data_IF_444853042925
#
_entry.id   IF_444853042925
#
_cell.length_a   1.000
_cell.length_b   1.000
_cell.length_c   1.000
_cell.angle_alpha   90.00
_cell.angle_beta   90.00
_cell.angle_gamma   90.00
#
_symmetry.space_group_name_H-M   'P 1'
#
loop_
_entity.id
_entity.type
_entity.pdbx_description
1 polymer ?
#
# COMPACT_ATOMS: atom_id res chain seq x y z
N UNK A 1 -3.79 -17.53 7.12
CA UNK A 1 -4.31 -16.61 6.47
C UNK A 1 -3.98 -15.52 6.13
N UNK A 2 -4.73 -15.04 4.83
CA UNK A 2 -3.68 -14.03 4.18
C UNK A 2 -4.53 -12.88 4.40
N UNK A 3 -4.04 -11.61 5.06
CA UNK A 3 -5.41 -10.33 5.14
C UNK A 3 -3.98 -9.16 3.99
N UNK A 4 -5.27 -8.26 3.88
CA UNK A 4 -4.84 -7.28 3.29
C UNK A 4 -4.90 -6.16 3.96
N UNK A 5 -3.68 -5.44 4.06
CA UNK A 5 -3.67 -3.82 4.76
C UNK A 5 -3.17 -2.90 3.33
N UNK A 6 -4.35 -2.06 2.79
CA UNK A 6 -3.99 -1.21 1.72
C UNK A 6 -3.95 0.64 2.38
N UNK A 7 -2.71 1.18 2.59
CA UNK A 7 -2.40 2.26 2.78
C UNK A 7 -2.39 3.29 1.72
N UNK A 8 -2.92 4.51 1.99
CA UNK A 8 -2.79 5.67 1.00
C UNK A 8 -3.41 6.94 1.83
N UNK A 9 -3.01 8.28 1.09
CA UNK A 9 -2.90 9.77 1.41
C UNK A 9 -4.15 9.94 1.41
N UNK A 10 -4.91 10.79 2.44
CA UNK A 10 -6.13 11.60 2.80
C UNK A 10 -6.39 12.10 1.62
N UNK A 11 -8.05 12.11 1.42
CA UNK A 11 -8.05 13.35 0.64
C UNK A 11 -7.69 14.58 0.78
N UNK A 12 -7.07 15.37 -0.52
CA UNK A 12 -6.48 16.73 -0.31
C UNK A 12 -4.71 16.58 0.56
N UNK A 13 -4.66 15.25 0.51
CA UNK A 13 -2.59 15.40 1.20
C UNK A 13 -2.31 14.87 -0.56
N UNK A 14 -1.09 15.66 -0.61
CA UNK A 14 -0.35 15.64 -1.86
C UNK A 14 0.44 14.04 -1.94
N UNK A 15 0.03 13.33 -2.91
CA UNK A 15 0.67 12.20 -3.26
C UNK A 15 1.66 12.60 -4.18
N UNK A 16 3.30 12.44 -3.24
CA UNK A 16 4.75 12.90 -4.58
C UNK A 16 5.18 12.06 -5.50
N UNK A 17 4.58 10.84 -5.19
CA UNK A 17 5.19 9.81 -5.87
C UNK A 17 4.22 9.73 -7.43
N UNK A 18 2.84 9.61 -6.94
CA UNK A 18 1.45 9.60 -7.89
C UNK A 18 1.94 10.65 -9.09
N UNK A 19 2.12 12.14 -8.39
CA UNK A 19 2.61 13.23 -9.26
C UNK A 19 3.65 13.01 -9.86
N UNK A 20 4.80 12.01 -9.52
CA UNK A 20 5.80 11.77 -10.35
C UNK A 20 6.02 10.98 -11.59
N UNK A 21 4.80 10.15 -11.26
CA UNK A 21 4.65 9.12 -12.09
C UNK A 21 3.40 9.49 -13.24
N UNK A 22 2.52 10.15 -13.07
CA UNK A 22 1.95 11.09 -13.85
C UNK A 22 2.81 11.86 -14.66
N UNK A 23 3.64 12.96 -14.44
CA UNK A 23 4.91 13.33 -14.86
C UNK A 23 5.71 12.60 -15.69
N UNK A 24 5.81 11.20 -15.79
CA UNK A 24 6.51 10.34 -16.45
C UNK A 24 5.80 9.76 -17.74
N UNK A 25 4.60 9.84 -17.26
CA UNK A 25 3.50 8.45 -18.55
C UNK A 25 3.23 9.73 -19.54
N UNK A 26 3.00 11.19 -19.19
CA UNK A 26 2.85 12.15 -19.84
C UNK A 26 4.30 12.69 -20.67
N UNK A 27 5.09 12.32 -19.86
CA UNK A 27 6.57 13.03 -20.45
C UNK A 27 7.52 11.96 -21.58
N UNK A 28 6.72 10.69 -21.28
CA UNK A 28 7.98 9.85 -21.82
C UNK A 28 6.87 8.82 -23.02
N UNK A 29 5.98 8.38 -22.55
CA UNK A 29 4.67 7.61 -23.13
C UNK A 29 3.97 9.17 -23.87
N UNK A 30 3.88 9.72 -23.79
CA UNK A 30 2.99 10.98 -24.35
C UNK A 30 1.33 10.40 -24.51
N UNK A 31 0.67 10.10 -23.25
CA UNK A 31 -0.44 9.74 -22.95
C UNK A 31 -0.71 10.25 -22.05
N UNK A 32 -2.21 11.17 -21.90
CA UNK A 32 -2.62 12.15 -21.48
C UNK A 32 -3.17 11.24 -20.14
N UNK A 33 -3.09 11.67 -18.87
CA UNK A 33 -3.78 11.46 -17.52
C UNK A 33 -3.72 12.36 -16.88
N UNK A 34 -4.95 12.34 -15.75
CA UNK A 34 -5.39 13.25 -14.93
C UNK A 34 -4.80 13.36 -13.56
N UNK A 35 -4.94 11.85 -13.20
CA UNK A 35 -4.34 11.98 -11.74
C UNK A 35 -4.26 10.35 -11.89
N UNK A 36 -2.51 10.44 -11.04
CA UNK A 36 -2.01 9.11 -10.21
C UNK A 36 -2.04 8.91 -9.02
N UNK A 37 -2.74 8.10 -8.54
CA UNK A 37 -2.89 8.24 -6.81
C UNK A 37 -2.03 6.41 -6.44
N UNK A 38 -1.21 6.86 -5.54
CA UNK A 38 -0.40 5.59 -5.23
C UNK A 38 -0.71 5.22 -3.74
N UNK A 39 -0.72 3.45 -3.73
CA UNK A 39 -1.45 2.88 -2.40
C UNK A 39 -0.45 1.78 -2.30
N UNK A 40 0.16 1.92 -0.75
CA UNK A 40 0.81 0.74 -0.61
C UNK A 40 -0.09 -0.20 0.05
N UNK A 41 0.19 -1.64 -0.79
CA UNK A 41 0.06 -2.63 0.47
C UNK A 41 0.72 -3.82 1.04
N UNK A 42 0.30 -3.83 2.11
CA UNK A 42 0.89 -5.10 2.81
C UNK A 42 0.03 -6.81 2.72
N UNK A 43 0.19 -7.18 1.82
CA UNK A 43 -0.03 -8.61 2.42
C UNK A 43 0.66 -9.71 3.48
N UNK A 44 -0.43 -9.63 4.34
CA UNK A 44 0.20 -10.32 5.68
C UNK A 44 -0.04 -11.99 6.02
N UNK A 45 0.80 -12.68 5.34
CA UNK A 45 0.52 -13.89 5.45
C UNK A 45 0.85 -14.62 6.68
N UNK A 46 -0.02 -14.33 7.84
CA UNK A 46 -0.30 -14.70 9.34
C UNK A 46 -1.38 -14.96 9.85
N UNK A 47 -1.81 -15.72 11.25
CA UNK A 47 -2.34 -15.55 11.38
C UNK A 47 -2.69 -14.38 12.92
N UNK A 48 -4.02 -13.64 12.34
CA UNK A 48 -3.63 -12.02 13.21
C UNK A 48 -5.27 -12.02 13.22
N UNK A 49 -5.26 -11.89 15.00
CA UNK A 49 -6.72 -10.93 15.22
C UNK A 49 -7.12 -10.33 14.46
N UNK A 50 -8.55 -9.75 14.51
CA UNK A 50 -8.73 -8.52 13.97
C UNK A 50 -8.25 -7.41 14.74
N UNK A 51 -8.32 -7.56 15.99
CA UNK A 51 -7.48 -6.58 16.89
C UNK A 51 -5.91 -5.81 16.51
N UNK A 52 -5.69 -7.14 16.13
CA UNK A 52 -4.17 -7.46 15.90
C UNK A 52 -3.69 -6.47 14.48
N UNK A 53 -4.46 -6.93 13.58
CA UNK A 53 -4.68 -6.06 12.57
C UNK A 53 -4.94 -4.71 12.36
N UNK A 54 -5.83 -4.62 12.81
CA UNK A 54 -6.25 -3.01 13.45
C UNK A 54 -4.95 -2.18 13.40
N UNK A 55 -4.48 -2.78 15.14
CA UNK A 55 -2.96 -2.24 15.47
C UNK A 55 -2.15 -2.75 14.64
N UNK A 56 -1.61 -3.22 13.73
CA UNK A 56 -0.78 -3.07 13.03
C UNK A 56 -0.78 -1.92 11.70
N UNK A 57 -2.12 -1.71 11.15
CA UNK A 57 -2.55 -0.98 9.87
C UNK A 57 -2.72 0.94 11.07
N UNK A 58 -3.08 0.91 12.07
CA UNK A 58 -2.92 2.10 12.68
C UNK A 58 -1.51 2.65 13.34
N UNK A 59 -0.69 1.69 13.59
CA UNK A 59 0.39 1.76 14.35
C UNK A 59 1.52 2.07 13.33
N UNK A 60 2.81 0.72 13.17
CA UNK A 60 3.53 0.70 12.31
C UNK A 60 3.70 1.15 10.80
N UNK A 61 1.94 0.97 10.39
CA UNK A 61 2.12 0.81 8.95
C UNK A 61 1.53 1.96 8.02
N UNK A 62 0.71 2.75 9.00
CA UNK A 62 0.67 4.16 8.51
C UNK A 62 0.55 5.21 9.23
N UNK A 63 1.16 6.55 8.53
CA UNK A 63 1.25 7.97 9.53
C UNK A 63 -0.12 8.02 9.75
N UNK A 64 -0.54 8.23 10.81
CA UNK A 64 -2.18 8.59 11.04
C UNK A 64 -2.85 10.14 10.71
N UNK A 65 -2.11 11.36 10.57
CA UNK A 65 -2.10 12.28 10.13
C UNK A 65 -2.31 12.42 8.90
N UNK A 66 -1.59 11.74 7.94
CA UNK A 66 -1.32 12.26 6.87
C UNK A 66 -2.07 10.79 5.69
N UNK A 67 -1.80 9.79 6.52
CA UNK A 67 -2.80 8.55 5.61
C UNK A 67 -4.02 8.13 6.20
N UNK A 68 -4.63 7.03 5.64
CA UNK A 68 -5.63 6.12 5.80
C UNK A 68 -5.14 4.83 5.19
N UNK A 69 -5.94 4.06 6.28
CA UNK A 69 -5.87 2.29 5.94
C UNK A 69 -7.43 1.82 5.36
N UNK A 70 -6.87 0.94 5.30
CA UNK A 70 -8.58 -0.43 4.78
C UNK A 70 -7.53 -1.93 4.82
N UNK A 71 -8.53 -2.53 5.83
CA UNK A 71 -7.87 -3.91 6.15
C UNK A 71 -9.32 -4.83 5.19
N UNK A 72 -8.40 -5.66 4.52
CA UNK A 72 -9.57 -6.32 3.49
C UNK A 72 -10.67 -5.88 2.72
N UNK A 73 -10.45 -4.43 2.36
CA UNK A 73 -11.14 -3.81 1.41
C UNK A 73 -10.59 -2.45 0.29
N UNK A 74 -10.86 -2.47 -0.48
CA UNK A 74 -9.93 -1.28 -1.55
C UNK A 74 -10.24 0.07 -1.00
N UNK A 75 -8.92 0.69 -0.88
CA UNK A 75 -8.94 2.17 -0.68
C UNK A 75 -8.73 3.12 -1.67
N UNK A 76 -8.58 2.25 -3.15
CA UNK A 76 -8.76 2.81 -4.02
C UNK A 76 -10.26 3.65 -4.54
N UNK A 77 -10.19 4.89 -5.32
CA UNK A 77 -11.07 5.37 -5.89
C UNK A 77 -11.30 6.42 -6.98
N UNK A 78 -12.22 5.90 -7.69
CA UNK A 78 -12.34 7.37 -9.32
C UNK A 78 -11.13 7.50 -10.12
N UNK A 79 -10.87 6.14 -10.42
CA UNK A 79 -9.26 5.38 -11.18
C UNK A 79 -10.12 4.90 -12.57
N UNK A 80 -9.69 5.12 -13.61
CA UNK A 80 -9.66 4.11 -15.03
C UNK A 80 -9.32 3.17 -14.88
N UNK A 81 -8.15 3.19 -14.37
CA UNK A 81 -7.34 1.93 -14.30
C UNK A 81 -6.71 1.78 -12.91
N UNK A 82 -6.47 0.80 -12.67
CA UNK A 82 -5.53 0.15 -11.57
C UNK A 82 -4.63 -0.86 -11.47
N UNK A 83 -3.17 -0.45 -11.22
CA UNK A 83 -2.10 -1.21 -11.67
C UNK A 83 -1.46 -1.61 -10.17
N UNK A 84 -1.06 -2.88 -9.88
CA UNK A 84 -0.77 -3.55 -8.63
C UNK A 84 0.53 -4.09 -9.21
N UNK A 85 1.84 -3.47 -8.78
CA UNK A 85 3.07 -3.38 -8.98
C UNK A 85 3.82 -4.65 -7.33
N UNK A 86 4.10 -5.64 -7.85
CA UNK A 86 4.83 -6.46 -6.20
C UNK A 86 6.22 -7.11 -6.95
N UNK A 87 7.21 -7.70 -5.70
CA UNK A 87 8.09 -8.48 -6.02
C UNK A 87 7.53 -9.80 -6.59
N UNK A 88 8.30 -9.65 -7.53
CA UNK A 88 8.64 -11.72 -8.11
C UNK A 88 8.83 -12.66 -6.56
N UNK A 89 8.25 -13.92 -6.60
CA UNK A 89 8.60 -14.91 -5.82
C UNK A 89 10.05 -15.13 -5.54
N UNK A 90 10.81 -15.11 -4.60
CA UNK A 90 11.95 -15.26 -4.55
C UNK A 90 12.74 -14.21 -4.60
N UNK A 91 12.43 -12.62 -4.87
CA UNK A 91 13.01 -11.29 -4.47
C UNK A 91 12.97 -11.33 -3.05
N UNK A 92 14.08 -10.45 -3.05
CA UNK A 92 13.79 -10.28 -1.34
C UNK A 92 13.13 -8.57 -1.53
N UNK A 93 12.04 -8.71 -0.60
CA UNK A 93 11.26 -7.64 -0.08
C UNK A 93 11.89 -6.82 1.21
N UNK A 94 12.63 -5.77 1.12
CA UNK A 94 13.50 -5.57 2.52
C UNK A 94 11.77 -4.26 3.18
N UNK A 95 11.08 -4.20 2.46
CA UNK A 95 9.45 -3.32 2.66
C UNK A 95 9.09 -4.33 3.53
N UNK A 96 8.96 -5.38 3.13
CA UNK A 96 7.60 -6.59 3.20
C UNK A 96 8.31 -6.96 4.74
N UNK A 97 10.03 -7.30 5.04
CA UNK A 97 11.01 -7.65 6.08
C UNK A 97 10.36 -6.88 7.14
N UNK A 98 10.87 -5.31 7.09
CA UNK A 98 10.96 -4.30 7.88
C UNK A 98 9.09 -4.73 8.66
N UNK A 99 8.53 -4.58 7.78
CA UNK A 99 6.90 -4.37 8.05
C UNK A 99 6.55 -6.11 8.83
N UNK A 100 7.22 -6.98 8.53
CA UNK A 100 6.81 -8.27 9.23
C UNK A 100 7.43 -8.32 11.11
N UNK A 101 8.76 -7.61 10.82
CA UNK A 101 9.34 -7.31 12.29
C UNK A 101 8.34 -6.35 13.19
N UNK A 102 7.95 -5.42 12.84
CA UNK A 102 7.08 -4.39 13.37
C UNK A 102 6.16 -5.05 13.75
N UNK A 103 5.08 -5.94 12.90
CA UNK A 103 4.12 -6.97 13.20
C UNK A 103 4.42 -7.56 14.55
N UNK A 104 5.48 -8.43 14.10
CA UNK A 104 5.86 -9.36 14.74
C UNK A 104 6.19 -8.87 16.68
N UNK A 105 6.67 -7.62 16.30
CA UNK A 105 6.80 -6.93 17.97
C UNK A 105 5.70 -6.67 18.29
N UNK A 106 4.63 -6.54 17.62
CA UNK A 106 3.43 -5.86 18.27
C UNK A 106 2.06 -7.26 18.34
N UNK A 107 2.57 -8.40 17.54
CA UNK A 107 1.75 -9.49 17.92
C UNK A 107 2.24 -10.81 18.74
N UNK A 108 3.68 -10.26 18.57
CA UNK A 108 4.36 -10.99 19.80
C UNK A 108 4.65 -12.71 19.01
N UNK A 109 4.45 -13.01 17.80
CA UNK A 109 4.51 -13.57 16.97
C UNK A 109 4.94 -13.59 15.70
N UNK A 110 5.99 -14.51 15.04
CA UNK A 110 6.33 -14.46 13.57
C UNK A 110 5.63 -14.17 12.88
N UNK A 111 5.47 -13.04 11.79
CA UNK A 111 4.60 -12.89 10.60
C UNK A 111 5.14 -13.05 9.52
N UNK A 112 4.62 -13.25 7.95
CA UNK A 112 5.43 -12.93 6.60
C UNK A 112 4.30 -11.74 6.45
N UNK A 113 5.44 -11.12 5.72
CA UNK A 113 4.60 -9.79 4.83
C UNK A 113 4.84 -9.43 3.75
N UNK A 114 4.59 -9.38 2.55
CA UNK A 114 4.64 -8.88 1.16
C UNK A 114 4.27 -7.51 0.94
N UNK A 115 4.84 -7.18 0.11
CA UNK A 115 4.15 -5.34 -0.27
C UNK A 115 4.08 -5.41 -2.07
N UNK A 116 3.13 -4.62 -2.03
CA UNK A 116 2.85 -4.42 -3.08
C UNK A 116 2.48 -3.02 -3.57
N UNK A 117 2.50 -2.11 -4.68
CA UNK A 117 2.24 -0.74 -4.80
C UNK A 117 0.72 -0.85 -5.64
N UNK A 118 -0.39 -0.26 -5.40
CA UNK A 118 -1.36 -0.05 -6.56
C UNK A 118 -0.95 1.38 -6.90
N UNK A 119 -1.20 1.69 -8.66
CA UNK A 119 -1.36 2.80 -9.12
C UNK A 119 -2.98 3.15 -9.55
N UNK A 120 -3.69 3.76 -9.10
CA UNK A 120 -4.96 4.56 -9.14
C UNK A 120 -4.70 5.50 -10.39
N UNK A 121 -5.42 5.05 -11.49
CA UNK A 121 -5.04 6.23 -12.98
C UNK A 121 -5.89 6.81 -13.14
N UNK A 122 -6.12 8.08 -13.61
CA UNK A 122 -7.34 8.66 -14.20
C UNK A 122 -7.29 9.41 -15.51
N UNK A 123 -8.06 9.05 -16.49
CA UNK A 123 -8.02 10.00 -17.47
C UNK A 123 -7.51 9.08 -18.84
#
# INVERSE_FOLDING_TARGET
MANRIEIGFRQGIRDALGEKIKKRIVGHLRIHVDSVNTIEVYTVDGDLAPGELEAAARGPLSDPVIQQYAIDRGLARGFDWLIEVGYRPGVTDNVGKTAAEAIALLAGKPIRVYTSRQYAISG
#
